data_IF_211315261057
#
_entry.id   IF_211315261057
#
_cell.length_a   1.000
_cell.length_b   1.000
_cell.length_c   1.000
_cell.angle_alpha   90.00
_cell.angle_beta   90.00
_cell.angle_gamma   90.00
#
_symmetry.space_group_name_H-M   'P 1'
#
loop_
_entity.id
_entity.type
_entity.pdbx_description
1 polymer ?
#
# COMPACT_ATOMS: atom_id res chain seq x y z
N UNK A 1 24.64 -8.26 -28.02
CA UNK A 1 24.90 -8.59 -26.36
C UNK A 1 25.24 -7.44 -25.80
N UNK A 2 23.92 -6.72 -24.91
CA UNK A 2 24.39 -5.58 -24.80
C UNK A 2 23.85 -5.88 -23.25
N UNK A 3 25.49 -5.64 -22.31
CA UNK A 3 25.44 -5.45 -21.02
C UNK A 3 24.77 -4.78 -20.01
N UNK A 4 23.73 -5.11 -19.32
CA UNK A 4 23.40 -4.77 -18.15
C UNK A 4 23.96 -4.32 -17.12
N UNK A 5 24.05 -2.99 -17.02
CA UNK A 5 24.87 -1.70 -15.79
C UNK A 5 23.56 -2.62 -14.76
N UNK A 6 24.61 -2.98 -14.23
CA UNK A 6 23.84 -3.95 -12.60
C UNK A 6 24.45 -2.59 -12.04
N UNK A 7 24.20 -1.35 -11.15
CA UNK A 7 24.70 -0.45 -10.65
C UNK A 7 24.89 -1.73 -8.71
N UNK A 8 26.04 -2.02 -8.51
CA UNK A 8 26.42 -2.74 -7.47
C UNK A 8 26.50 -1.19 -6.22
N UNK A 9 25.41 -1.22 -5.77
CA UNK A 9 25.37 -0.46 -4.61
C UNK A 9 26.47 -1.10 -3.29
N UNK A 10 28.27 -0.69 -3.64
CA UNK A 10 28.75 -0.90 -2.90
C UNK A 10 28.71 -0.55 -1.57
N UNK A 11 28.73 -1.08 -0.50
CA UNK A 11 28.50 -1.52 1.25
C UNK A 11 28.79 -0.69 2.03
N UNK A 12 29.48 0.40 1.25
CA UNK A 12 29.87 1.70 2.24
C UNK A 12 29.10 2.47 2.48
N UNK A 13 28.02 2.88 2.41
CA UNK A 13 27.02 3.96 2.22
C UNK A 13 25.89 3.86 3.47
N UNK A 14 26.16 2.73 4.27
CA UNK A 14 24.86 2.64 4.95
C UNK A 14 24.88 3.60 6.21
N UNK A 15 25.71 3.80 6.86
CA UNK A 15 26.13 4.90 7.97
C UNK A 15 25.42 5.95 7.56
N UNK A 16 25.66 6.53 6.25
CA UNK A 16 25.22 7.70 5.66
C UNK A 16 23.95 7.77 5.02
N UNK A 17 23.41 6.97 4.65
CA UNK A 17 22.22 6.40 4.20
C UNK A 17 21.16 6.65 5.54
N UNK A 18 21.44 6.19 6.44
CA UNK A 18 20.65 5.77 7.84
C UNK A 18 20.53 6.97 8.66
N UNK A 19 21.74 7.91 8.59
CA UNK A 19 21.71 9.45 8.74
C UNK A 19 20.71 10.38 8.20
N UNK A 20 21.06 10.03 6.90
CA UNK A 20 20.07 10.86 5.88
C UNK A 20 18.57 10.78 5.96
N UNK A 21 18.29 9.63 6.34
CA UNK A 21 17.13 8.89 5.92
C UNK A 21 16.59 8.92 7.30
N UNK A 22 17.29 9.08 8.59
CA UNK A 22 16.55 9.61 10.29
C UNK A 22 16.35 10.97 10.47
N UNK A 23 16.96 11.88 9.41
CA UNK A 23 16.74 13.19 8.99
C UNK A 23 15.74 13.63 8.50
N UNK A 24 15.55 12.85 7.63
CA UNK A 24 14.38 12.73 6.23
C UNK A 24 13.35 12.17 6.56
N UNK A 25 13.11 11.22 8.24
CA UNK A 25 11.76 10.89 8.27
C UNK A 25 11.15 11.95 9.63
N UNK A 26 12.43 12.11 10.64
CA UNK A 26 11.84 13.44 11.51
C UNK A 26 11.24 14.44 10.74
N UNK A 27 11.93 15.09 9.78
CA UNK A 27 11.40 16.20 8.52
C UNK A 27 9.69 15.73 8.17
N UNK A 28 9.36 14.23 7.52
CA UNK A 28 8.29 14.38 7.12
C UNK A 28 7.16 14.09 8.27
N UNK A 29 7.76 13.12 9.54
CA UNK A 29 6.68 13.46 10.31
C UNK A 29 6.19 14.59 10.83
N UNK A 30 7.20 15.42 10.72
CA UNK A 30 6.72 16.58 11.55
C UNK A 30 5.10 17.43 10.30
N UNK A 31 5.75 17.44 9.18
CA UNK A 31 5.10 17.77 8.10
C UNK A 31 3.54 17.08 8.12
N UNK A 32 3.75 15.43 8.31
CA UNK A 32 2.44 14.96 8.07
C UNK A 32 1.91 15.08 9.31
N UNK A 33 2.07 15.33 10.62
CA UNK A 33 1.43 15.98 12.12
C UNK A 33 0.75 16.83 11.46
N UNK A 34 0.96 17.80 10.85
CA UNK A 34 0.37 19.21 10.34
C UNK A 34 -0.51 19.16 9.70
N UNK A 35 -0.28 18.02 8.24
CA UNK A 35 -1.41 17.98 7.55
C UNK A 35 -2.61 17.48 8.57
N UNK A 36 -1.93 16.58 9.02
CA UNK A 36 -3.34 15.62 10.01
C UNK A 36 -4.20 16.45 10.93
N UNK A 37 -3.43 17.60 11.04
CA UNK A 37 -4.03 18.66 12.29
C UNK A 37 -5.59 19.75 11.12
N UNK A 38 -4.97 19.88 10.08
CA UNK A 38 -5.77 21.00 9.26
C UNK A 38 -7.03 19.62 8.77
N UNK A 39 -6.33 18.28 8.28
CA UNK A 39 -7.84 17.51 8.16
C UNK A 39 -8.30 16.89 9.39
N UNK A 40 -8.35 17.04 10.31
CA UNK A 40 -8.86 16.72 11.22
C UNK A 40 -9.79 18.39 11.48
N UNK A 41 -9.14 19.49 11.45
CA UNK A 41 -10.11 20.90 12.02
C UNK A 41 -10.95 20.86 10.33
N UNK A 42 -10.72 20.76 9.55
CA UNK A 42 -11.89 20.64 8.46
C UNK A 42 -12.67 19.24 8.69
N UNK A 43 -12.57 18.32 8.89
CA UNK A 43 -13.18 17.66 9.21
C UNK A 43 -14.20 18.04 10.75
N UNK A 44 -13.91 18.04 11.26
CA UNK A 44 -14.42 18.97 12.41
C UNK A 44 -15.29 19.80 12.14
N UNK A 45 -14.66 20.51 11.46
CA UNK A 45 -15.88 21.70 10.60
C UNK A 45 -16.94 21.36 9.74
N UNK A 46 -17.03 20.38 9.28
CA UNK A 46 -17.57 19.96 8.04
C UNK A 46 -19.13 19.19 9.19
N UNK A 47 -18.03 18.39 9.89
CA UNK A 47 -18.70 17.99 11.30
C UNK A 47 -19.86 18.99 11.66
N UNK A 48 -19.15 20.23 12.09
CA UNK A 48 -19.82 21.17 13.06
C UNK A 48 -20.82 21.65 12.05
N UNK A 49 -20.61 22.08 10.93
CA UNK A 49 -21.60 22.68 9.74
C UNK A 49 -23.03 21.42 9.62
N UNK A 50 -22.53 20.81 8.97
CA UNK A 50 -22.97 19.84 7.86
C UNK A 50 -23.91 18.31 9.27
N UNK A 51 -23.02 17.84 9.75
CA UNK A 51 -23.24 17.12 11.11
C UNK A 51 -24.45 17.15 12.12
N UNK A 52 -24.17 18.14 12.54
CA UNK A 52 -25.28 18.66 13.63
C UNK A 52 -26.96 18.67 12.64
N UNK A 53 -27.30 19.53 12.21
CA UNK A 53 -28.34 19.34 11.46
C UNK A 53 -28.60 17.93 10.81
N UNK A 54 -28.29 17.25 10.33
CA UNK A 54 -28.50 15.73 10.06
C UNK A 54 -28.26 14.84 10.64
N UNK A 55 -27.85 15.11 11.90
CA UNK A 55 -27.53 14.72 13.71
C UNK A 55 -29.26 15.04 14.38
N UNK A 56 -29.67 15.72 14.05
CA UNK A 56 -30.59 16.19 14.56
C UNK A 56 -32.14 15.98 13.91
N UNK A 57 -32.06 15.40 12.79
CA UNK A 57 -33.10 14.92 11.82
C UNK A 57 -32.90 13.47 12.22
N UNK A 58 -32.36 12.87 12.65
CA UNK A 58 -31.81 11.49 12.65
C UNK A 58 -32.53 11.21 14.29
N UNK A 59 -32.15 11.45 14.96
CA UNK A 59 -32.48 11.85 16.51
C UNK A 59 -34.27 11.28 16.09
N UNK A 60 -34.73 12.86 15.57
CA UNK A 60 -36.03 12.20 15.41
C UNK A 60 -37.17 11.26 15.23
N UNK A 61 -36.25 10.37 14.16
CA UNK A 61 -36.49 9.24 13.43
C UNK A 61 -35.83 8.02 14.02
N UNK A 62 -35.44 7.79 15.34
CA UNK A 62 -34.72 6.60 15.25
C UNK A 62 -35.39 5.96 16.39
N UNK A 63 -35.51 4.82 16.44
CA UNK A 63 -35.73 3.50 17.32
C UNK A 63 -33.91 3.65 18.10
N UNK A 64 -33.85 3.06 19.47
CA UNK A 64 -32.09 2.76 19.77
C UNK A 64 -31.82 2.04 19.09
N UNK A 65 -32.30 0.94 18.46
CA UNK A 65 -31.21 0.07 17.23
C UNK A 65 -30.87 0.49 16.57
N UNK A 66 -31.20 2.01 15.46
CA UNK A 66 -30.46 2.46 14.59
C UNK A 66 -29.93 3.41 14.81
N UNK A 67 -29.85 4.07 15.75
CA UNK A 67 -28.50 4.81 16.66
C UNK A 67 -27.84 4.12 17.22
N UNK A 68 -27.13 2.76 17.39
CA UNK A 68 -26.16 2.00 17.83
C UNK A 68 -25.69 1.03 15.83
N UNK A 69 -26.68 1.09 15.30
CA UNK A 69 -26.15 0.43 13.68
C UNK A 69 -25.51 1.55 13.33
N UNK A 70 -25.92 3.27 13.54
CA UNK A 70 -25.17 4.59 12.46
C UNK A 70 -24.10 4.66 13.44
N UNK A 71 -23.80 4.56 14.67
CA UNK A 71 -22.20 4.45 15.56
C UNK A 71 -20.99 3.69 15.16
N UNK A 72 -22.14 2.43 15.19
CA UNK A 72 -21.27 1.09 14.94
C UNK A 72 -20.50 1.10 12.88
N UNK A 73 -20.71 2.17 12.30
CA UNK A 73 -20.86 2.06 10.83
C UNK A 73 -19.82 3.20 10.91
N UNK A 74 -20.20 4.25 11.38
CA UNK A 74 -19.17 5.33 11.61
C UNK A 74 -17.92 4.86 12.47
N UNK A 75 -18.10 4.46 13.50
CA UNK A 75 -16.86 3.36 13.70
C UNK A 75 -15.88 2.81 12.77
N UNK A 76 -16.60 1.94 12.09
CA UNK A 76 -15.78 1.06 11.43
C UNK A 76 -15.44 1.74 9.99
N UNK A 77 -16.10 2.97 9.64
CA UNK A 77 -15.75 3.80 8.20
C UNK A 77 -14.33 4.51 8.50
N UNK A 78 -14.25 5.05 10.20
CA UNK A 78 -13.19 6.13 10.68
C UNK A 78 -12.09 4.70 11.08
N UNK A 79 -12.30 3.41 11.21
CA UNK A 79 -11.37 2.61 11.70
C UNK A 79 -10.41 2.38 10.10
N UNK A 80 -11.88 1.89 8.89
CA UNK A 80 -10.70 2.11 7.58
C UNK A 80 -10.00 3.22 6.86
N UNK A 81 -10.79 4.10 7.21
CA UNK A 81 -10.01 5.77 6.66
C UNK A 81 -8.21 5.50 7.44
N UNK A 82 -8.23 5.23 8.79
CA UNK A 82 -7.26 5.61 9.85
C UNK A 82 -5.97 4.17 8.97
N UNK A 83 -6.39 3.24 9.17
CA UNK A 83 -5.63 2.42 7.95
C UNK A 83 -5.33 2.40 6.26
N UNK A 84 -6.08 3.34 5.78
CA UNK A 84 -5.59 3.34 4.10
C UNK A 84 -4.58 4.65 4.32
N UNK A 85 -5.29 5.67 5.28
CA UNK A 85 -4.23 6.44 5.35
C UNK A 85 -2.54 5.99 6.18
N UNK A 86 -2.52 5.22 7.00
CA UNK A 86 -1.60 4.90 7.49
C UNK A 86 -0.51 3.97 6.37
N UNK A 87 -1.52 3.36 5.27
CA UNK A 87 -0.77 2.59 4.00
C UNK A 87 -0.06 3.27 3.53
N UNK A 88 -1.21 4.75 3.13
CA UNK A 88 -0.64 5.86 2.07
C UNK A 88 0.79 6.38 2.76
N UNK A 89 0.98 6.41 3.91
CA UNK A 89 2.34 6.89 4.17
C UNK A 89 3.34 6.19 3.84
N UNK A 90 2.58 4.87 4.24
CA UNK A 90 3.89 3.64 3.90
C UNK A 90 4.41 3.69 2.17
N UNK A 91 3.39 3.79 1.49
CA UNK A 91 3.89 4.07 -0.32
C UNK A 91 4.77 5.29 0.08
N UNK A 92 4.01 6.30 0.42
CA UNK A 92 5.00 7.71 0.25
C UNK A 92 6.51 7.77 0.69
N UNK A 93 6.47 6.68 1.83
CA UNK A 93 8.38 6.70 2.08
C UNK A 93 9.16 6.03 1.53
N UNK A 94 8.66 4.48 0.93
CA UNK A 94 9.10 3.39 -0.19
C UNK A 94 9.53 4.74 -1.44
N UNK A 95 8.16 5.49 -1.81
CA UNK A 95 8.55 5.61 -3.09
C UNK A 95 9.12 6.95 -3.18
N UNK A 96 9.82 7.58 -2.14
CA UNK A 96 10.03 8.76 -1.70
C UNK A 96 9.63 10.02 -1.82
N UNK A 97 7.83 10.20 -2.37
CA UNK A 97 7.26 11.05 -2.54
C UNK A 97 6.92 11.06 -4.11
N UNK A 98 7.71 10.00 -4.63
CA UNK A 98 7.55 10.56 -6.23
C UNK A 98 6.52 10.09 -6.65
N UNK A 99 5.45 9.37 -5.79
CA UNK A 99 3.92 9.39 -6.65
C UNK A 99 3.04 10.76 -6.52
N UNK A 100 1.97 10.82 -7.22
CA UNK A 100 0.96 11.97 -7.11
C UNK A 100 0.08 11.20 -6.02
N UNK A 101 -0.21 12.06 -5.02
CA UNK A 101 -0.78 12.16 -3.96
C UNK A 101 -2.41 11.55 -4.25
N UNK A 102 -2.62 11.73 -5.24
CA UNK A 102 -4.06 10.80 -5.78
C UNK A 102 -3.32 9.01 -5.74
N UNK A 103 -2.82 8.82 -6.62
CA UNK A 103 -2.21 7.63 -6.87
C UNK A 103 -2.09 7.50 -5.82
N UNK A 104 -1.36 7.77 -4.30
CA UNK A 104 -0.95 7.06 -3.33
C UNK A 104 -2.36 6.75 -2.24
N UNK A 105 -3.37 7.83 -2.48
CA UNK A 105 -4.46 7.43 -1.84
C UNK A 105 -4.95 6.20 -2.19
N UNK A 106 -5.14 6.30 -4.14
CA UNK A 106 -6.15 5.14 -4.62
C UNK A 106 -5.54 3.19 -4.14
N UNK A 107 -3.75 3.41 -4.46
CA UNK A 107 -2.99 2.61 -4.43
C UNK A 107 -3.40 2.28 -2.78
N UNK A 108 -3.13 2.79 -1.62
CA UNK A 108 -4.04 2.54 -0.44
C UNK A 108 -5.08 1.77 0.08
N UNK A 109 -6.17 2.14 -0.84
CA UNK A 109 -7.33 1.62 -0.76
C UNK A 109 -7.19 0.71 -1.09
N UNK A 110 -6.96 0.21 -2.81
CA UNK A 110 -6.96 -0.74 -3.18
C UNK A 110 -6.58 -1.88 -2.85
N UNK A 111 -4.57 -1.95 -1.81
CA UNK A 111 -4.16 -2.49 -0.95
C UNK A 111 -4.92 -3.06 0.41
N UNK A 112 -5.45 -1.96 0.39
CA UNK A 112 -6.03 -2.18 1.96
C UNK A 112 -7.36 -3.19 1.65
N UNK A 113 -8.08 -2.71 0.88
CA UNK A 113 -9.19 -3.92 0.61
C UNK A 113 -8.99 -5.18 0.02
N UNK A 114 -8.32 -5.51 -1.06
CA UNK A 114 -7.71 -6.50 -1.44
C UNK A 114 -7.17 -7.52 -0.36
N UNK A 115 -5.90 -7.02 0.48
CA UNK A 115 -5.08 -7.65 1.34
C UNK A 115 -6.61 -8.14 2.28
N UNK A 116 -7.32 -7.66 2.96
CA UNK A 116 -8.53 -7.80 3.71
C UNK A 116 -9.40 -9.00 3.50
N UNK A 117 -9.68 -9.14 1.79
CA UNK A 117 -10.63 -10.21 1.11
C UNK A 117 -9.41 -11.28 0.91
N UNK A 118 -8.40 -11.33 0.63
CA UNK A 118 -7.70 -12.67 0.57
C UNK A 118 -6.95 -13.23 1.77
N UNK A 119 -6.68 -12.30 3.53
CA UNK A 119 -6.27 -12.64 3.95
C UNK A 119 -4.60 -12.28 4.68
N UNK A 120 -3.89 -11.57 3.57
CA UNK A 120 -2.85 -11.27 3.44
C UNK A 120 -2.33 -10.19 4.26
N UNK A 121 -0.87 -9.72 4.37
CA UNK A 121 -0.43 -8.80 4.92
C UNK A 121 -0.17 -7.55 4.22
N UNK A 122 -1.24 -6.58 3.94
CA UNK A 122 -1.05 -5.07 3.27
C UNK A 122 0.38 -4.78 3.44
N UNK A 123 1.37 -4.57 4.12
CA UNK A 123 2.80 -4.12 4.14
C UNK A 123 3.93 -5.31 3.09
N UNK A 124 3.24 -6.29 3.17
CA UNK A 124 3.94 -7.30 1.77
C UNK A 124 3.10 -7.23 0.58
N UNK A 125 2.40 -7.16 0.73
CA UNK A 125 1.66 -6.18 -0.85
C UNK A 125 2.67 -5.33 -1.70
N UNK A 126 2.51 -4.08 -0.41
CA UNK A 126 3.40 -3.00 -0.60
C UNK A 126 4.74 -3.50 -1.17
N UNK A 127 5.40 -4.14 -0.05
CA UNK A 127 6.91 -4.87 -0.64
C UNK A 127 6.75 -5.40 -1.58
N UNK A 128 6.11 -6.22 -1.95
CA UNK A 128 5.50 -7.00 -3.72
C UNK A 128 5.89 -5.75 -4.76
N UNK A 129 4.89 -5.13 -4.60
CA UNK A 129 4.66 -3.95 -5.40
C UNK A 129 5.70 -3.10 -5.73
N UNK A 130 6.53 -2.63 -4.95
CA UNK A 130 7.64 -1.93 -5.45
C UNK A 130 8.79 -2.42 -5.62
N UNK A 131 9.28 -3.80 -5.31
CA UNK A 131 10.13 -5.14 -5.59
C UNK A 131 9.74 -4.94 -7.55
N UNK A 132 8.68 -5.18 -7.93
CA UNK A 132 8.52 -6.12 -9.20
C UNK A 132 7.85 -4.93 -10.21
N UNK A 133 7.67 -3.28 -9.67
CA UNK A 133 7.48 -2.37 -10.31
C UNK A 133 8.05 -1.20 -10.04
N UNK A 134 7.99 -0.92 -9.03
CA UNK A 134 8.22 0.18 -8.48
C UNK A 134 7.02 1.57 -7.89
N UNK A 135 5.92 0.70 -8.50
CA UNK A 135 4.61 1.22 -7.88
C UNK A 135 4.44 2.05 -9.88
N UNK A 136 4.83 1.35 -10.91
CA UNK A 136 4.35 2.00 -12.31
C UNK A 136 3.43 1.31 -12.81
N UNK A 137 2.13 1.46 -12.89
CA UNK A 137 0.85 0.45 -13.09
C UNK A 137 1.11 0.41 -14.83
N UNK A 138 1.81 1.31 -15.77
CA UNK A 138 1.91 0.80 -16.70
C UNK A 138 3.55 0.02 -17.21
N UNK A 139 3.75 -0.55 -16.20
CA UNK A 139 4.85 -1.78 -16.59
C UNK A 139 4.88 -2.79 -17.37
N UNK A 140 5.27 -3.10 -18.06
CA UNK A 140 5.38 -4.78 -19.02
C UNK A 140 6.63 -5.07 -18.99
N UNK A 141 6.65 -6.63 -19.13
CA UNK A 141 7.75 -7.23 -19.37
C UNK A 141 7.55 -8.04 -20.46
N UNK A 142 7.64 -7.87 -21.76
CA UNK A 142 7.22 -8.28 -22.80
C UNK A 142 8.34 -9.88 -23.07
N UNK A 143 9.02 -9.83 -22.09
CA UNK A 143 9.49 -11.08 -22.88
C UNK A 143 9.36 -12.23 -21.76
N UNK A 144 8.63 -11.53 -20.46
CA UNK A 144 7.78 -12.86 -19.39
C UNK A 144 6.45 -13.20 -19.96
N UNK A 145 6.09 -12.03 -20.14
CA UNK A 145 4.77 -11.15 -19.89
C UNK A 145 3.56 -11.09 -18.94
N UNK A 146 4.70 -10.22 -18.47
CA UNK A 146 4.11 -9.88 -16.97
C UNK A 146 4.05 -8.23 -16.74
N UNK A 147 2.38 -7.99 -16.34
CA UNK A 147 1.84 -6.66 -16.56
C UNK A 147 1.43 -6.00 -15.52
N UNK A 148 1.76 -4.62 -15.80
CA UNK A 148 0.85 -3.69 -14.14
C UNK A 148 2.05 -3.87 -12.65
N UNK A 149 1.22 -2.94 -11.75
CA UNK A 149 1.92 -2.99 -10.20
C UNK A 149 2.81 -4.44 -9.82
N UNK A 150 2.11 -5.63 -9.85
CA UNK A 150 2.70 -6.82 -8.80
C UNK A 150 3.20 -7.54 -10.18
N UNK A 151 3.36 -7.33 -11.91
CA UNK A 151 4.20 -8.14 -12.55
C UNK A 151 3.35 -9.39 -12.97
N UNK A 152 2.05 -9.06 -12.76
CA UNK A 152 1.51 -10.71 -12.91
C UNK A 152 1.23 -11.13 -14.04
N UNK A 153 1.60 -12.44 -14.57
CA UNK A 153 1.77 -13.14 -15.80
C UNK A 153 0.38 -13.22 -16.48
N UNK A 154 0.25 -12.79 -17.60
CA UNK A 154 -0.81 -13.24 -18.17
C UNK A 154 -1.26 -14.52 -18.62
N UNK A 155 -0.14 -15.37 -19.29
CA UNK A 155 -0.34 -16.50 -19.42
C UNK A 155 -0.52 -17.69 -19.11
N UNK A 156 -0.62 -17.53 -17.57
CA UNK A 156 -0.76 -18.12 -16.14
C UNK A 156 -1.69 -17.67 -15.57
N UNK A 157 -2.27 -16.04 -15.10
CA UNK A 157 -3.61 -15.56 -14.98
C UNK A 157 -4.14 -14.99 -15.55
N UNK A 158 -4.30 -14.07 -16.03
CA UNK A 158 -4.67 -13.15 -16.99
C UNK A 158 -5.66 -14.10 -17.96
N UNK A 159 -5.04 -15.05 -18.60
CA UNK A 159 -6.67 -16.34 -19.20
C UNK A 159 -7.33 -17.27 -18.43
N UNK A 160 -6.82 -17.18 -17.38
CA UNK A 160 -7.60 -17.84 -16.18
C UNK A 160 -8.49 -17.40 -15.84
N UNK A 161 -8.67 -16.07 -15.83
CA UNK A 161 -9.43 -14.58 -15.44
C UNK A 161 -10.41 -14.48 -16.53
N UNK A 162 -9.87 -14.77 -18.02
CA UNK A 162 -10.92 -14.16 -19.07
C UNK A 162 -10.22 -12.81 -19.45
N UNK A 163 -9.31 -12.17 -18.52
CA UNK A 163 -8.78 -10.78 -18.89
C UNK A 163 -7.39 -10.83 -20.20
N UNK A 164 -7.98 -9.89 -20.58
CA UNK A 164 -6.56 -9.13 -21.87
C UNK A 164 -5.50 -9.00 -21.05
N UNK A 165 -4.26 -8.18 -21.85
CA UNK A 165 -2.91 -7.96 -21.37
C UNK A 165 -3.22 -6.45 -20.86
N UNK A 166 -4.00 -6.01 -21.37
CA UNK A 166 -4.58 -4.52 -21.41
C UNK A 166 -5.08 -4.05 -19.85
N UNK A 167 -6.31 -5.00 -19.30
CA UNK A 167 -6.95 -5.30 -18.16
C UNK A 167 -6.08 -5.28 -17.60
N UNK A 168 -4.82 -6.42 -17.29
CA UNK A 168 -4.08 -5.88 -16.13
C UNK A 168 -3.04 -4.90 -15.86
N UNK A 169 -3.09 -4.22 -16.75
CA UNK A 169 -2.33 -2.58 -16.75
C UNK A 169 -3.70 -1.53 -15.68
N UNK A 170 -4.72 -2.00 -15.20
CA UNK A 170 -5.87 -1.54 -14.28
C UNK A 170 -5.31 -2.10 -12.91
N UNK A 171 -4.98 -0.62 -11.87
CA UNK A 171 -4.51 -1.02 -10.87
C UNK A 171 -5.53 -1.93 -9.43
N UNK A 172 -6.55 -1.73 -10.37
CA UNK A 172 -7.83 -2.30 -9.64
C UNK A 172 -7.75 -3.78 -9.47
N UNK A 173 -7.60 -4.18 -10.98
CA UNK A 173 -7.48 -5.53 -11.17
C UNK A 173 -6.23 -6.32 -10.63
N UNK A 174 -5.17 -5.47 -11.13
CA UNK A 174 -3.64 -5.69 -10.82
C UNK A 174 -3.44 -6.16 -9.14
N UNK A 175 -3.92 -5.32 -8.39
CA UNK A 175 -3.88 -5.29 -6.87
C UNK A 175 -4.34 -6.63 -6.28
N UNK A 176 -5.61 -6.80 -6.76
CA UNK A 176 -6.26 -7.85 -6.39
C UNK A 176 -5.84 -9.57 -6.62
N UNK A 177 -5.40 -9.43 -8.07
CA UNK A 177 -4.50 -10.58 -8.58
C UNK A 177 -3.56 -11.06 -7.62
N UNK A 178 -2.38 -9.51 -7.62
CA UNK A 178 -1.35 -9.75 -6.74
C UNK A 178 -1.73 -10.42 -5.56
N UNK A 179 -2.17 -10.03 -4.60
CA UNK A 179 -3.05 -10.67 -3.33
C UNK A 179 -3.57 -12.13 -3.53
N UNK A 180 -4.39 -12.45 -4.67
CA UNK A 180 -4.98 -13.65 -4.71
C UNK A 180 -3.30 -14.77 -5.08
N UNK A 181 -2.31 -13.98 -5.97
CA UNK A 181 -1.20 -15.28 -6.32
C UNK A 181 -0.42 -15.64 -4.84
N UNK A 182 -0.32 -14.00 -4.16
CA UNK A 182 0.42 -14.28 -3.03
C UNK A 182 -0.20 -15.15 -2.75
N UNK A 183 -1.51 -15.30 -1.94
CA UNK A 183 -2.05 -16.25 -1.22
C UNK A 183 -1.95 -17.36 -1.73
N UNK A 184 -1.72 -17.58 -2.99
CA UNK A 184 -2.25 -19.28 -4.02
C UNK A 184 -0.67 -19.63 -3.57
N UNK A 185 0.36 -18.94 -3.64
CA UNK A 185 1.51 -19.36 -3.29
C UNK A 185 1.82 -19.66 -1.41
N UNK A 186 0.74 -19.65 -0.65
CA UNK A 186 1.01 -19.78 0.40
C UNK A 186 1.77 -18.63 1.11
N UNK A 187 1.32 -17.25 0.72
CA UNK A 187 2.39 -16.03 0.68
C UNK A 187 3.88 -16.23 0.81
N UNK A 188 4.18 -16.98 0.22
CA UNK A 188 5.48 -17.13 -0.02
C UNK A 188 6.24 -16.22 -1.06
N UNK A 189 7.54 -14.98 -1.19
CA UNK A 189 7.91 -14.33 -1.96
C UNK A 189 8.69 -14.88 -3.33
N UNK A 190 9.44 -16.29 -2.83
CA UNK A 190 9.91 -16.77 -3.68
C UNK A 190 9.29 -17.29 -4.64
N UNK A 191 7.84 -17.98 -4.60
CA UNK A 191 7.16 -18.46 -4.92
C UNK A 191 6.10 -17.93 -5.60
N UNK A 192 5.70 -15.98 -5.25
CA UNK A 192 5.21 -15.32 -5.66
C UNK A 192 6.23 -15.36 -7.08
N UNK A 193 7.52 -14.93 -6.90
CA UNK A 193 8.33 -14.36 -8.33
C UNK A 193 8.50 -15.39 -9.28
N UNK A 194 8.52 -16.49 -8.83
CA UNK A 194 9.60 -17.84 -9.46
C UNK A 194 8.44 -19.11 -9.58
N UNK A 195 7.42 -19.02 -9.34
CA UNK A 195 6.45 -20.50 -8.67
C UNK A 195 7.13 -21.22 -8.15
N UNK A 196 7.43 -22.55 -8.75
CA UNK A 196 7.92 -23.62 -8.32
C UNK A 196 9.19 -23.83 -8.51
N UNK A 197 10.00 -22.84 -9.42
CA UNK A 197 11.19 -22.75 -9.81
C UNK A 197 12.23 -22.14 -9.06
N UNK A 198 13.68 -22.29 -9.22
CA UNK A 198 14.30 -21.81 -8.77
C UNK A 198 14.17 -20.29 -8.25
N UNK A 199 14.66 -20.29 -6.32
CA UNK A 199 14.19 -19.01 -6.40
C UNK A 199 15.57 -18.06 -6.34
N UNK A 200 14.64 -16.74 -6.41
CA UNK A 200 15.98 -15.71 -7.14
C UNK A 200 16.27 -14.44 -5.14
N UNK A 201 17.54 -15.24 -4.76
CA UNK A 201 17.98 -14.80 -3.78
C UNK A 201 18.14 -13.50 -3.87
N UNK A 202 18.60 -12.52 -4.79
CA UNK A 202 18.58 -11.31 -4.72
C UNK A 202 16.96 -10.47 -4.74
N UNK A 203 15.87 -11.00 -5.20
CA UNK A 203 14.81 -11.15 -5.39
C UNK A 203 14.13 -10.75 -3.86
N UNK A 204 14.78 -12.09 -2.75
CA UNK A 204 13.94 -12.20 -1.70
C UNK A 204 14.87 -11.18 -0.82
N UNK A 205 16.09 -10.95 -1.08
CA UNK A 205 16.74 -9.88 0.00
C UNK A 205 15.85 -8.66 -0.23
N UNK A 206 15.75 -8.18 -1.56
CA UNK A 206 15.14 -6.77 -1.90
C UNK A 206 13.46 -6.63 -1.26
N UNK A 207 12.80 -7.95 -1.71
CA UNK A 207 11.57 -7.60 -0.48
C UNK A 207 11.46 -7.35 0.44
N UNK A 208 12.49 -8.16 1.39
CA UNK A 208 12.63 -8.35 2.86
C UNK A 208 13.27 -6.66 3.44
N UNK A 209 14.21 -6.39 2.70
CA UNK A 209 14.41 -4.64 2.68
C UNK A 209 13.53 -3.94 2.47
N UNK A 210 13.04 -3.86 1.91
CA UNK A 210 11.43 -2.94 1.97
C UNK A 210 10.81 -3.45 3.06
N UNK A 211 10.58 -4.50 3.47
CA UNK A 211 9.54 -5.41 4.53
C UNK A 211 10.10 -4.48 6.19
N UNK A 212 11.15 -4.54 5.97
CA UNK A 212 12.59 -4.25 7.15
C UNK A 212 12.42 -2.67 7.39
N UNK A 213 12.75 -1.99 5.89
CA UNK A 213 11.81 -0.69 6.42
C UNK A 213 10.50 0.23 6.63
N UNK A 214 9.63 -0.61 5.98
CA UNK A 214 8.42 0.00 6.45
C UNK A 214 7.69 -0.76 7.89
N UNK A 215 8.34 -2.07 8.51
CA UNK A 215 8.23 -2.75 9.87
C UNK A 215 8.94 -1.13 10.88
N UNK A 216 10.54 -0.99 10.68
CA UNK A 216 10.85 -0.03 11.06
C UNK A 216 10.30 1.85 11.22
N UNK A 217 9.40 1.71 10.35
CA UNK A 217 9.06 3.08 10.61
C UNK A 217 7.68 3.10 11.16
N UNK A 218 6.97 2.01 11.33
CA UNK A 218 5.92 1.40 12.15
C UNK A 218 6.26 1.47 13.77
N UNK A 219 7.67 1.22 13.71
CA UNK A 219 8.00 1.15 15.27
C UNK A 219 8.74 2.76 16.03
N UNK A 220 8.82 3.23 14.95
CA UNK A 220 9.13 4.39 15.19
C UNK A 220 8.33 5.47 15.20
N UNK A 221 6.99 5.59 14.39
CA UNK A 221 6.08 5.94 14.94
C UNK A 221 5.15 5.83 16.70
N UNK A 222 5.50 4.49 16.99
CA UNK A 222 4.52 3.99 18.33
C UNK A 222 5.48 4.67 19.23
N UNK A 223 6.84 4.78 19.14
CA UNK A 223 7.77 5.81 20.31
C UNK A 223 7.49 6.96 20.34
N UNK A 224 7.34 7.57 19.20
CA UNK A 224 6.69 9.11 19.21
C UNK A 224 5.24 9.45 19.63
N UNK A 225 4.43 8.31 20.06
CA UNK A 225 3.06 8.78 20.34
C UNK A 225 3.15 8.31 22.04
N UNK A 226 4.20 7.73 22.61
CA UNK A 226 4.28 7.35 23.63
C UNK A 226 4.76 7.55 24.42
#
# INVERSE_FOLDING_TARGET
MKLFNIHVITCNSAGDFHSKFKKRLIFHTILETVKLFFIAAIAVFILLEYGAPLMQKSLQAGSPSGMEEFLSRTKSADISTREVLHLASMIRLITENQLPEAKVLRYAGLIFHASRKYGVNPLEIIAIIMAESNFKEDSINKETGDYGLGQINWEYWGKDYGLTPKELLDPSINIFLTCHVYKFFGKDFGKYHRGNGIQCSAYLVNVKGILSTLNAFIELKKENIS
#
